data_IF_414349762240
#
_entry.id   IF_414349762240
#
_cell.length_a   1.000
_cell.length_b   1.000
_cell.length_c   1.000
_cell.angle_alpha   90.00
_cell.angle_beta   90.00
_cell.angle_gamma   90.00
#
_symmetry.space_group_name_H-M   'P 1'
#
loop_
_entity.id
_entity.type
_entity.pdbx_description
1 polymer ?
#
# COMPACT_ATOMS: atom_id res chain seq x y z
N UNK A 1 -0.46 -21.74 11.11
CA UNK A 1 -0.95 -20.68 10.65
C UNK A 1 -1.95 -20.43 10.96
N UNK A 2 -2.15 -19.04 11.87
CA UNK A 2 -2.41 -18.93 12.91
C UNK A 2 -3.83 -18.05 12.33
N UNK A 3 -5.23 -18.04 12.97
CA UNK A 3 -6.03 -17.01 12.33
C UNK A 3 -5.82 -15.94 12.76
N UNK A 4 -5.58 -14.25 11.80
CA UNK A 4 -5.28 -13.33 12.14
C UNK A 4 -6.97 -12.63 12.47
N UNK A 5 -7.47 -12.13 13.88
CA UNK A 5 -7.85 -11.45 13.70
C UNK A 5 -8.48 -10.23 12.98
N UNK A 6 -7.51 -9.46 12.44
CA UNK A 6 -7.18 -8.49 11.91
C UNK A 6 -7.29 -8.70 10.30
N UNK A 7 -8.69 -8.26 9.77
CA UNK A 7 -9.14 -8.56 8.27
C UNK A 7 -9.48 -7.40 7.82
N UNK A 8 -8.46 -6.40 6.61
CA UNK A 8 -8.77 -5.24 6.30
C UNK A 8 -10.16 -5.12 5.26
N UNK A 9 -10.73 -3.86 5.39
CA UNK A 9 -11.71 -3.68 4.30
C UNK A 9 -11.00 -3.06 3.10
N UNK A 10 -11.50 -3.56 1.80
CA UNK A 10 -10.96 -2.91 0.53
C UNK A 10 -11.88 -1.33 0.21
N UNK A 11 -11.24 -0.65 0.18
CA UNK A 11 -12.22 0.60 -0.01
C UNK A 11 -13.15 0.45 -1.27
N UNK A 12 -14.08 0.57 -1.73
CA UNK A 12 -14.62 0.65 -3.29
C UNK A 12 -14.64 1.65 -4.32
N UNK A 13 -13.94 2.88 -3.73
CA UNK A 13 -13.62 3.90 -4.57
C UNK A 13 -11.95 3.60 -4.89
N UNK A 14 -11.27 3.68 -6.34
CA UNK A 14 -9.88 3.62 -6.23
C UNK A 14 -9.43 4.96 -5.80
N UNK A 15 -8.32 4.77 -5.22
CA UNK A 15 -7.63 6.10 -4.48
C UNK A 15 -6.57 6.53 -6.13
N UNK A 16 -6.78 5.85 -6.93
CA UNK A 16 -6.34 6.38 -8.44
C UNK A 16 -6.70 5.37 -9.27
N UNK A 17 -7.05 6.05 -10.84
CA UNK A 17 -7.49 4.87 -11.83
C UNK A 17 -6.53 5.46 -12.97
N UNK A 18 -5.42 5.05 -13.88
CA UNK A 18 -4.92 5.13 -14.73
C UNK A 18 -5.35 4.53 -16.14
N UNK A 19 -4.98 5.25 -17.63
CA UNK A 19 -4.73 4.80 -18.53
C UNK A 19 -3.84 4.84 -18.93
N UNK A 20 -2.58 4.07 -19.33
CA UNK A 20 -1.17 4.36 -19.52
C UNK A 20 -0.78 3.35 -20.75
N UNK A 21 0.48 3.57 -21.20
CA UNK A 21 0.95 2.52 -22.41
C UNK A 21 1.28 1.35 -21.88
N UNK A 22 1.44 0.84 -20.63
CA UNK A 22 1.63 -0.38 -19.81
C UNK A 22 0.33 -0.91 -19.43
N UNK A 23 -0.66 -0.19 -19.33
CA UNK A 23 -1.85 -0.87 -18.91
C UNK A 23 -3.50 -0.54 -19.59
N UNK A 24 -4.13 -1.10 -20.39
CA UNK A 24 -5.02 -0.24 -21.31
C UNK A 24 -6.02 0.14 -19.50
N UNK A 25 -6.22 -0.17 -18.76
CA UNK A 25 -7.30 0.35 -17.86
C UNK A 25 -6.36 -0.66 -16.26
N UNK A 26 -6.01 0.59 -15.61
CA UNK A 26 -5.47 0.31 -14.05
C UNK A 26 -6.17 1.16 -12.95
N UNK A 27 -5.96 0.32 -11.71
CA UNK A 27 -6.75 0.77 -10.71
C UNK A 27 -5.55 0.54 -9.10
N UNK A 28 -6.07 1.35 -8.36
CA UNK A 28 -5.04 1.04 -6.96
C UNK A 28 -6.41 1.56 -5.86
N UNK A 29 -6.17 0.21 -5.53
CA UNK A 29 -7.52 0.09 -4.26
C UNK A 29 -6.35 0.31 -3.11
N UNK A 30 -6.76 0.59 -1.52
CA UNK A 30 -6.72 0.59 -0.95
C UNK A 30 -7.21 -0.39 0.32
N UNK A 31 -6.38 -1.36 0.87
CA UNK A 31 -6.90 -2.35 1.93
C UNK A 31 -6.73 -1.57 3.59
N UNK A 32 -7.60 -0.85 4.00
CA UNK A 32 -7.48 -0.35 5.45
C UNK A 32 -8.10 -0.92 6.82
N UNK A 33 -7.11 -0.15 7.42
CA UNK A 33 -7.87 -0.63 9.05
C UNK A 33 -8.15 0.93 9.21
N UNK A 34 -9.28 1.00 9.71
CA UNK A 34 -9.87 1.83 9.98
C UNK A 34 -10.10 3.20 8.83
N UNK A 35 -9.31 4.23 8.98
CA UNK A 35 -8.95 5.20 7.96
C UNK A 35 -7.45 5.37 7.42
N UNK A 36 -6.43 4.64 8.28
CA UNK A 36 -5.26 4.26 7.67
C UNK A 36 -4.90 3.31 6.49
N UNK A 37 -4.49 3.53 5.27
CA UNK A 37 -4.31 2.36 4.47
C UNK A 37 -2.65 1.74 4.64
N UNK A 38 -3.64 0.31 5.31
CA UNK A 38 -2.10 -0.62 5.05
C UNK A 38 -1.44 -1.50 4.29
N UNK A 39 -2.47 -1.56 2.62
CA UNK A 39 -1.67 -2.03 1.89
C UNK A 39 -2.42 -1.49 0.71
N UNK A 40 -1.77 -1.10 -0.87
CA UNK A 40 -2.71 -1.09 -1.84
C UNK A 40 -2.70 -2.35 -2.92
N UNK A 41 -4.04 -2.35 -3.09
CA UNK A 41 -3.75 -3.07 -4.72
C UNK A 41 -3.76 -2.36 -5.91
N UNK A 42 -2.63 -2.66 -6.52
CA UNK A 42 -2.66 -2.57 -7.77
C UNK A 42 -3.62 -3.40 -8.77
N UNK A 43 -4.21 -3.02 -9.91
CA UNK A 43 -4.73 -3.96 -10.87
C UNK A 43 -4.68 -3.40 -11.69
N UNK A 44 -4.25 -3.75 -13.10
CA UNK A 44 -4.12 -3.34 -13.95
C UNK A 44 -4.24 -4.38 -15.58
N UNK A 45 -5.00 -3.84 -16.66
CA UNK A 45 -5.44 -4.93 -17.63
C UNK A 45 -4.15 -4.53 -18.52
N UNK A 46 -3.13 -5.59 -18.66
CA UNK A 46 -2.29 -4.94 -19.49
C UNK A 46 -2.82 -6.19 -20.65
N UNK A 47 -2.30 -5.42 -22.13
CA UNK A 47 -2.47 -6.25 -23.23
C UNK A 47 -1.34 -6.70 -23.70
N UNK A 48 -0.74 -7.72 -23.69
CA UNK A 48 0.50 -8.77 -23.63
C UNK A 48 0.51 -9.37 -25.03
N UNK A 49 1.42 -9.52 -25.78
CA UNK A 49 1.05 -10.72 -27.03
C UNK A 49 -0.18 -11.00 -27.50
N UNK A 50 -0.91 -9.89 -28.34
CA UNK A 50 -2.46 -10.09 -28.50
C UNK A 50 -3.40 -10.65 -27.91
N UNK A 51 -3.46 -11.04 -26.43
CA UNK A 51 -4.28 -10.88 -25.24
C UNK A 51 -4.19 -9.66 -24.27
N UNK A 52 -5.43 -9.61 -23.58
CA UNK A 52 -5.97 -8.88 -22.65
C UNK A 52 -5.81 -9.82 -21.78
N UNK A 53 -4.98 -9.53 -20.27
CA UNK A 53 -5.07 -9.78 -19.27
C UNK A 53 -5.08 -8.91 -18.06
N UNK A 54 -5.72 -9.58 -16.82
CA UNK A 54 -5.33 -8.63 -15.16
C UNK A 54 -4.64 -9.26 -14.68
N UNK A 55 -3.79 -8.24 -14.34
CA UNK A 55 -2.28 -8.33 -13.95
C UNK A 55 -2.59 -7.62 -12.31
N UNK A 56 -2.13 -7.94 -11.26
CA UNK A 56 -2.17 -7.71 -10.07
C UNK A 56 -0.77 -7.47 -9.07
N UNK A 57 -0.64 -6.53 -8.50
CA UNK A 57 0.56 -6.54 -7.62
C UNK A 57 -0.44 -6.41 -5.85
N UNK A 58 0.62 -6.08 -5.33
CA UNK A 58 0.56 -5.68 -3.76
C UNK A 58 1.26 -5.14 -2.83
N UNK A 59 1.31 -3.50 -2.93
CA UNK A 59 2.41 -2.72 -2.35
C UNK A 59 1.90 -2.34 -0.72
N UNK A 60 2.89 -2.98 0.21
CA UNK A 60 2.87 -2.91 1.69
C UNK A 60 2.83 -1.37 2.00
N UNK A 61 1.77 -0.85 2.96
CA UNK A 61 2.06 0.41 3.40
C UNK A 61 2.14 0.47 4.68
N UNK A 62 2.57 -0.92 5.71
CA UNK A 62 2.28 -0.78 7.05
C UNK A 62 4.07 -1.32 7.68
N UNK A 63 4.29 -1.74 8.39
CA UNK A 63 5.50 -2.73 9.12
C UNK A 63 4.86 -4.24 9.61
N UNK A 64 3.92 -4.58 9.31
CA UNK A 64 3.54 -5.96 10.01
C UNK A 64 3.16 -6.96 8.75
N UNK A 65 3.34 -8.36 9.26
CA UNK A 65 3.07 -9.34 8.39
C UNK A 65 1.66 -8.92 7.83
N UNK A 66 2.11 -9.64 6.35
CA UNK A 66 0.45 -9.15 5.04
C UNK A 66 0.81 -10.72 4.41
N UNK A 67 -0.73 -10.73 4.64
CA UNK A 67 -1.49 -12.33 3.68
C UNK A 67 -2.44 -11.41 2.72
N UNK A 68 -2.17 -11.36 1.86
CA UNK A 68 -3.40 -11.48 0.90
C UNK A 68 -3.71 -12.33 -0.01
N UNK A 69 -5.40 -12.79 0.36
CA UNK A 69 -5.63 -13.93 -0.34
C UNK A 69 -7.29 -13.68 -1.45
N UNK A 70 -7.27 -14.63 -2.72
CA UNK A 70 -8.25 -14.02 -3.64
C UNK A 70 -9.39 -15.49 -3.06
N UNK A 71 -10.44 -15.40 -2.69
CA UNK A 71 -11.26 -16.20 -1.99
C UNK A 71 -10.39 -16.47 -0.72
N UNK A 72 -10.49 -18.53 -0.43
CA UNK A 72 -9.89 -18.71 0.47
C UNK A 72 -8.67 -19.15 -0.01
N UNK A 73 -8.15 -19.18 -1.10
CA UNK A 73 -6.26 -19.10 -1.65
C UNK A 73 -5.70 -18.45 -1.02
N UNK A 74 -4.22 -18.46 -0.41
CA UNK A 74 -3.15 -16.92 -0.45
C UNK A 74 -2.51 -16.68 -1.91
N UNK A 75 -2.55 -15.74 -2.66
CA UNK A 75 -1.70 -14.79 -3.42
C UNK A 75 -0.78 -14.39 -3.48
N UNK A 76 -0.46 -13.99 -2.26
CA UNK A 76 0.68 -13.02 -2.06
C UNK A 76 0.86 -13.04 -0.29
N UNK A 77 1.84 -13.03 -0.14
CA UNK A 77 2.24 -12.70 1.51
C UNK A 77 3.68 -11.71 1.77
N UNK A 78 4.16 -11.31 2.83
CA UNK A 78 5.13 -10.83 2.84
C UNK A 78 5.37 -10.73 4.65
N UNK A 79 6.54 -11.32 5.22
CA UNK A 79 6.24 -11.26 6.22
C UNK A 79 6.65 -9.62 7.00
N UNK A 80 6.78 -9.91 8.72
CA UNK A 80 6.68 -8.51 9.13
C UNK A 80 8.09 -7.76 8.38
N UNK A 81 7.81 -6.15 8.42
CA UNK A 81 9.60 -6.17 8.03
C UNK A 81 10.65 -5.75 8.79
N UNK A 82 11.25 -5.70 7.94
CA UNK A 82 13.18 -6.04 8.50
C UNK A 82 13.37 -4.71 8.21
N UNK A 83 13.79 -4.13 9.53
CA UNK A 83 14.28 -2.80 9.31
C UNK A 83 16.12 -2.95 8.66
N UNK A 84 16.72 -3.88 8.93
CA UNK A 84 17.82 -4.08 8.88
C UNK A 84 17.69 -5.00 7.64
N UNK A 85 17.15 -5.44 6.71
CA UNK A 85 17.35 -5.60 5.20
C UNK A 85 17.29 -4.67 4.23
N UNK A 86 18.47 -4.33 3.36
CA UNK A 86 19.11 -3.42 2.62
C UNK A 86 18.41 -3.42 1.02
N UNK A 87 17.05 -4.98 0.84
CA UNK A 87 17.04 -4.71 -0.23
C UNK A 87 14.82 -4.65 0.51
N UNK A 88 14.86 -4.54 0.99
CA UNK A 88 13.51 -3.74 1.62
C UNK A 88 13.07 -2.22 0.45
N UNK A 89 12.39 -2.20 -0.03
CA UNK A 89 11.99 -1.73 -0.97
C UNK A 89 11.43 0.08 -0.37
N UNK A 90 10.65 0.12 0.73
CA UNK A 90 10.22 0.99 1.63
C UNK A 90 10.22 0.86 3.42
N UNK A 91 10.94 2.29 4.06
CA UNK A 91 10.72 2.60 5.03
C UNK A 91 11.01 4.14 5.37
N UNK A 92 9.90 4.33 5.34
CA UNK A 92 10.32 5.92 5.69
C UNK A 92 9.79 6.10 7.06
N UNK A 93 11.14 5.74 7.94
CA UNK A 93 11.17 5.72 9.25
C UNK A 93 11.91 7.16 9.41
N UNK A 94 11.29 8.08 10.29
CA UNK A 94 11.76 9.29 10.95
C UNK A 94 13.14 9.11 11.23
N UNK A 95 13.93 10.72 11.51
CA UNK A 95 13.10 11.77 11.17
C UNK A 95 12.92 11.99 9.87
N UNK A 96 12.04 12.62 9.31
CA UNK A 96 12.05 13.44 7.84
C UNK A 96 12.38 14.91 8.64
N UNK A 97 13.46 14.74 7.58
CA UNK A 97 13.50 16.66 7.45
C UNK A 97 12.27 17.56 7.13
N UNK A 98 12.55 17.96 8.37
CA UNK A 98 10.95 18.94 8.23
C UNK A 98 11.91 20.34 7.29
N UNK A 99 11.82 20.08 6.53
CA UNK A 99 12.04 21.90 5.34
C UNK A 99 11.27 23.15 6.37
N UNK A 100 12.32 23.70 7.34
CA UNK A 100 11.37 24.94 7.61
C UNK A 100 10.62 25.72 6.87
N UNK A 101 10.72 25.64 5.81
CA UNK A 101 10.54 26.88 4.73
C UNK A 101 8.93 25.73 4.20
N UNK A 102 8.87 24.92 4.08
CA UNK A 102 7.56 24.14 4.14
C UNK A 102 6.71 23.23 5.26
N UNK A 103 7.32 23.57 6.39
CA UNK A 103 6.57 23.72 7.51
C UNK A 103 7.00 24.52 8.58
N UNK A 104 6.51 25.57 8.39
CA UNK A 104 6.70 26.37 9.62
C UNK A 104 6.71 26.19 10.68
N UNK A 105 7.50 26.20 12.07
CA UNK A 105 7.24 26.13 13.20
C UNK A 105 6.36 25.85 14.20
N UNK A 106 5.29 26.78 13.83
CA UNK A 106 4.03 26.93 13.99
C UNK A 106 3.34 26.16 13.75
N UNK A 107 3.05 25.11 13.16
CA UNK A 107 2.54 24.20 12.85
C UNK A 107 2.87 22.92 13.53
N UNK A 108 4.05 22.84 13.92
CA UNK A 108 4.85 21.62 14.40
C UNK A 108 4.55 21.82 16.09
N UNK A 109 3.98 22.88 16.64
CA UNK A 109 3.87 22.61 17.74
C UNK A 109 2.43 22.62 18.23
N UNK A 110 1.51 22.34 17.10
CA UNK A 110 0.06 22.15 17.27
C UNK A 110 -0.24 20.69 18.06
N UNK A 111 0.65 19.72 17.59
CA UNK A 111 0.52 18.38 18.20
C UNK A 111 1.20 17.99 19.30
N UNK A 112 1.76 18.44 20.39
CA UNK A 112 2.40 17.91 22.02
C UNK A 112 1.42 18.38 22.52
N UNK A 113 0.57 19.19 22.39
CA UNK A 113 -0.98 19.55 23.38
C UNK A 113 -1.85 18.41 23.47
N UNK A 114 -1.91 16.98 24.04
CA UNK A 114 -2.68 15.97 25.00
C UNK A 114 -2.38 15.24 25.06
#
# INVERSE_FOLDING_TARGET
MGISIWRFRMMAQPVHRYAEEAAVDGAIFAFAQGTDPEAFLILESRHEKGISQWHFAIAPACGWELHAKRGDREVWSRPKWNRQDPNEVYGLVGPFAVDPKLFPAELIKSQQAK
#
